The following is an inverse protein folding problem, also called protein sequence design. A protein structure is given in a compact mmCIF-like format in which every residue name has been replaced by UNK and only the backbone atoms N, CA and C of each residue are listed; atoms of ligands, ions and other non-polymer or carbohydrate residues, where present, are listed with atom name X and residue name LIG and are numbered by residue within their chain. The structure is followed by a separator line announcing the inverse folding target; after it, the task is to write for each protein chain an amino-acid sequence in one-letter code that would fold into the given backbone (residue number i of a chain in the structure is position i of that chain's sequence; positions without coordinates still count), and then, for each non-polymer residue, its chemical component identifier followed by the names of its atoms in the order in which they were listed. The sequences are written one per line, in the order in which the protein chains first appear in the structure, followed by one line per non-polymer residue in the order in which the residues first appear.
data_IF_553966323615
#
_entry.id   IF_553966323615
#
_cell.length_a   1.000
_cell.length_b   1.000
_cell.length_c   1.000
_cell.angle_alpha   90.00
_cell.angle_beta   90.00
_cell.angle_gamma   90.00
#
_symmetry.space_group_name_H-M   'P 1'
#
loop_
_entity.id
_entity.type
_entity.pdbx_description
1 polymer ?
#
# COMPACT_ATOMS: atom_id res chain seq x y z
N UNK A 1 -4.30 2.59 -19.12
CA UNK A 1 -4.57 4.40 -18.92
C UNK A 1 -3.72 5.19 -19.58
N UNK A 2 -3.74 6.41 -20.00
CA UNK A 2 -2.28 6.92 -20.59
C UNK A 2 -3.09 8.15 -20.16
N UNK A 3 -1.88 9.02 -20.36
CA UNK A 3 -1.57 10.49 -19.09
C UNK A 3 -0.38 11.04 -19.59
N UNK A 4 0.27 11.36 -18.73
CA UNK A 4 1.73 12.18 -18.31
C UNK A 4 1.97 11.76 -16.83
N UNK A 5 2.99 11.88 -16.85
CA UNK A 5 4.07 11.95 -15.62
C UNK A 5 5.01 13.23 -15.59
N UNK A 6 4.80 13.88 -14.08
CA UNK A 6 6.04 14.40 -13.89
C UNK A 6 6.93 13.93 -12.64
N UNK A 7 7.93 14.73 -12.13
CA UNK A 7 8.70 13.76 -10.84
C UNK A 7 9.12 14.81 -9.57
N UNK A 8 8.86 14.36 -8.49
CA UNK A 8 9.33 14.49 -7.65
C UNK A 8 9.88 13.75 -6.49
N UNK A 9 10.26 14.06 -5.16
CA UNK A 9 11.67 13.61 -4.16
C UNK A 9 11.02 13.41 -2.76
N UNK A 10 10.74 12.31 -1.91
CA UNK A 10 9.97 11.88 -0.69
C UNK A 10 11.27 12.58 0.21
N UNK A 11 12.25 13.05 -0.52
CA UNK A 11 14.24 13.27 -0.10
C UNK A 11 14.20 12.09 0.77
N UNK A 12 15.96 12.40 1.69
CA UNK A 12 16.53 11.07 2.00
C UNK A 12 15.81 10.16 3.35
N UNK A 13 16.35 8.87 2.86
CA UNK A 13 15.71 8.08 4.12
C UNK A 13 15.81 8.83 5.30
N UNK A 14 15.22 7.96 6.90
CA UNK A 14 14.86 7.93 8.06
C UNK A 14 14.45 8.74 8.63
N UNK A 15 13.41 8.75 8.21
CA UNK A 15 12.10 9.14 8.43
C UNK A 15 10.62 8.32 9.09
N UNK A 16 9.78 8.06 9.73
CA UNK A 16 9.35 7.31 10.61
C UNK A 16 7.75 7.29 10.01
N UNK A 17 7.80 8.44 9.25
CA UNK A 17 6.70 8.20 8.22
C UNK A 17 6.90 9.10 6.67
N UNK A 18 6.81 8.44 5.49
CA UNK A 18 6.81 8.96 4.80
C UNK A 18 5.97 9.04 3.21
N UNK A 19 5.98 10.50 2.88
CA UNK A 19 4.70 10.31 2.03
C UNK A 19 2.82 10.28 2.98
N UNK A 20 2.16 10.97 1.72
CA UNK A 20 0.26 10.14 2.68
C UNK A 20 -0.25 8.91 2.54
N UNK A 21 0.85 8.28 2.32
CA UNK A 21 0.60 6.86 2.59
C UNK A 21 1.15 6.55 4.37
N UNK A 22 1.37 7.19 4.89
CA UNK A 22 2.79 6.62 5.76
C UNK A 22 3.36 5.80 6.08
N UNK A 23 4.22 5.61 4.79
CA UNK A 23 4.79 4.67 4.84
C UNK A 23 6.21 4.47 5.97
N UNK A 24 6.09 3.11 6.10
CA UNK A 24 7.45 3.03 7.56
C UNK A 24 8.99 3.45 7.23
N UNK A 25 8.90 3.29 5.56
CA UNK A 25 10.24 3.33 4.91
C UNK A 25 9.86 3.70 3.52
N UNK A 26 10.93 4.63 3.11
CA UNK A 26 10.68 4.82 1.49
C UNK A 26 11.30 3.74 0.81
N UNK A 27 10.86 2.86 -0.56
CA UNK A 27 11.18 1.95 -1.56
C UNK A 27 12.63 2.12 -1.56
N UNK A 28 14.07 0.83 -1.41
CA UNK A 28 14.84 1.11 -1.85
C UNK A 28 15.36 1.35 -2.99
N UNK A 29 14.29 0.81 -3.73
CA UNK A 29 14.33 1.20 -5.17
C UNK A 29 14.33 2.42 -5.61
N UNK A 30 13.47 3.28 -4.71
CA UNK A 30 13.25 4.45 -4.83
C UNK A 30 12.07 4.16 -5.99
N UNK A 31 11.26 3.45 -6.38
CA UNK A 31 10.45 3.31 -7.17
C UNK A 31 8.94 3.89 -6.50
N UNK A 32 8.08 4.79 -6.87
CA UNK A 32 7.35 4.85 -6.09
C UNK A 32 6.64 6.33 -6.80
N UNK A 33 5.36 6.85 -6.75
CA UNK A 33 4.56 7.32 -7.50
C UNK A 33 3.20 8.42 -6.02
N UNK A 34 3.58 9.57 -6.79
CA UNK A 34 2.17 10.43 -5.87
C UNK A 34 0.86 10.42 -7.15
N UNK A 35 -0.09 9.88 -6.57
CA UNK A 35 -1.34 9.90 -7.85
C UNK A 35 -2.35 10.94 -7.32
N UNK A 36 -3.18 11.53 -8.18
CA UNK A 36 -4.37 12.06 -7.83
C UNK A 36 -5.62 11.20 -7.11
N UNK A 37 -6.72 12.54 -6.90
CA UNK A 37 -7.42 12.00 -5.92
C UNK A 37 -8.34 10.53 -6.14
N UNK A 38 -8.39 10.27 -7.23
CA UNK A 38 -9.47 9.21 -8.12
C UNK A 38 -8.48 7.69 -7.37
N UNK A 39 -7.01 7.50 -7.96
CA UNK A 39 -6.42 6.79 -7.65
C UNK A 39 -6.01 6.76 -6.25
N UNK A 40 -6.01 7.61 -5.60
CA UNK A 40 -5.72 8.04 -4.34
C UNK A 40 -6.79 7.54 -3.03
N UNK A 41 -8.00 7.36 -3.18
CA UNK A 41 -8.82 6.91 -2.88
C UNK A 41 -9.37 7.36 -1.74
N UNK A 42 -8.87 8.22 -0.62
CA UNK A 42 -8.87 8.65 0.48
C UNK A 42 -7.90 7.56 1.24
N UNK A 43 -6.72 7.16 0.79
CA UNK A 43 -5.74 6.35 1.13
C UNK A 43 -6.19 5.38 0.80
N UNK A 44 -7.03 4.33 0.06
CA UNK A 44 -7.26 3.07 -0.32
C UNK A 44 -6.12 2.80 -1.77
N UNK A 45 -6.16 3.66 -1.97
CA UNK A 45 -4.92 3.17 -2.97
C UNK A 45 -3.19 2.74 -2.42
N UNK A 46 -3.20 3.68 -1.04
CA UNK A 46 -2.03 3.65 -0.78
C UNK A 46 -1.28 1.84 -0.61
N UNK A 47 -0.02 1.41 -1.19
CA UNK A 47 0.68 0.37 -1.03
C UNK A 47 0.26 -0.48 -2.71
N UNK A 48 -0.60 0.19 -3.29
CA UNK A 48 -0.88 -0.75 -4.52
C UNK A 48 0.19 -0.12 -5.39
N UNK A 49 0.20 -1.28 -6.41
CA UNK A 49 1.09 -0.85 -7.23
C UNK A 49 0.79 -0.61 -9.25
N UNK A 50 1.45 -0.27 -9.66
CA UNK A 50 1.34 0.34 -11.55
C UNK A 50 2.63 -0.28 -12.13
N UNK A 51 2.37 -0.73 -12.71
CA UNK A 51 3.07 -0.90 -14.04
C UNK A 51 3.00 0.57 -15.06
N UNK A 52 3.66 1.61 -15.10
CA UNK A 52 4.05 2.89 -15.96
C UNK A 52 5.02 2.61 -17.17
N UNK A 53 4.92 2.84 -18.27
CA UNK A 53 5.49 2.69 -19.70
C UNK A 53 5.58 4.31 -19.95
N UNK A 54 6.92 4.45 -20.12
CA UNK A 54 6.94 5.85 -20.77
C UNK A 54 8.13 5.41 -22.25
N UNK A 55 8.74 6.68 -22.77
CA UNK A 55 9.69 6.56 -24.19
C UNK A 55 10.53 5.39 -24.05
N UNK A 56 11.49 5.24 -22.97
CA UNK A 56 11.83 3.99 -22.38
C UNK A 56 12.27 3.32 -22.11
N UNK A 57 10.84 2.79 -21.46
CA UNK A 57 10.51 1.10 -21.20
C UNK A 57 9.69 1.32 -19.86
N UNK A 58 9.27 0.17 -19.43
CA UNK A 58 8.25 -0.04 -18.30
C UNK A 58 8.86 -0.19 -16.90
N UNK A 59 8.52 0.70 -15.52
CA UNK A 59 8.93 0.30 -14.45
C UNK A 59 7.37 0.23 -13.30
N UNK A 60 7.65 -0.63 -12.51
CA UNK A 60 6.92 -0.75 -11.41
C UNK A 60 6.81 0.06 -10.85
N UNK A 61 5.80 0.98 -9.81
CA UNK A 61 5.94 2.12 -8.79
C UNK A 61 5.09 1.28 -7.95
N UNK A 62 5.58 1.88 -6.65
CA UNK A 62 4.17 1.68 -5.52
C UNK A 62 3.54 3.06 -5.23
N UNK A 63 2.60 3.35 -5.12
CA UNK A 63 1.58 4.44 -4.55
C UNK A 63 1.99 4.56 -3.05
N UNK A 64 2.85 5.52 -3.27
CA UNK A 64 3.37 6.16 -1.51
C UNK A 64 2.45 7.50 -0.90
N UNK A 65 1.94 8.57 -2.14
CA UNK A 65 1.85 10.01 -1.67
C UNK A 65 0.64 9.76 -2.67
N UNK A 66 -0.36 11.32 -2.03
CA UNK A 66 -1.18 11.71 -3.00
C UNK A 66 -0.75 13.09 -3.38
N UNK A 67 -0.79 13.42 -4.64
CA UNK A 67 -0.80 14.44 -5.50
C UNK A 67 -2.02 15.15 -5.46
N UNK A 68 -2.70 16.37 -5.09
CA UNK A 68 -4.10 16.85 -4.98
C UNK A 68 -4.45 17.49 -6.33
N UNK A 69 -3.29 17.97 -7.23
CA UNK A 69 -2.93 19.30 -8.17
C UNK A 69 -2.99 18.18 -9.38
N UNK A 70 -3.07 16.76 -8.87
CA UNK A 70 -2.61 16.22 -10.43
C UNK A 70 -3.94 15.46 -10.48
N UNK A 71 -4.39 15.70 -12.23
CA UNK A 71 -5.67 15.44 -12.24
C UNK A 71 -5.84 13.69 -12.82
N UNK A 72 -6.87 13.54 -13.48
CA UNK A 72 -6.95 11.94 -13.91
C UNK A 72 -5.75 11.62 -15.34
N UNK A 73 -4.81 10.97 -14.85
CA UNK A 73 -3.87 10.43 -16.12
C UNK A 73 -2.48 11.05 -15.66
N UNK A 74 -2.36 11.79 -14.86
CA UNK A 74 -1.14 12.87 -14.08
C UNK A 74 -0.58 12.06 -12.97
N UNK A 75 0.53 11.23 -13.44
CA UNK A 75 1.56 10.96 -12.01
C UNK A 75 2.65 11.45 -11.75
N UNK A 76 2.86 12.08 -10.43
CA UNK A 76 4.08 12.74 -10.25
C UNK A 76 4.70 11.33 -9.73
N UNK A 77 6.06 10.65 -10.25
CA UNK A 77 6.74 9.86 -9.90
C UNK A 77 7.82 9.95 -9.12
N UNK A 78 8.83 9.27 -8.74
CA UNK A 78 9.99 9.59 -8.06
C UNK A 78 10.99 9.63 -9.23
N UNK A 79 11.96 10.99 -8.72
CA UNK A 79 12.54 10.81 -9.83
C UNK A 79 13.36 10.02 -10.48
N UNK A 80 13.85 8.65 -9.96
CA UNK A 80 14.58 7.22 -10.00
C UNK A 80 13.48 6.89 -10.97
N UNK A 81 11.97 6.77 -11.24
CA UNK A 81 11.17 5.78 -12.03
C UNK A 81 11.03 6.73 -12.92
N UNK A 82 10.84 8.28 -13.19
CA UNK A 82 11.25 9.39 -13.88
C UNK A 82 12.18 8.96 -15.04
N UNK A 83 13.43 8.69 -14.45
CA UNK A 83 14.64 8.55 -15.13
C UNK A 83 14.94 7.29 -15.76
N UNK A 84 14.45 6.26 -15.60
CA UNK A 84 14.12 4.55 -16.01
C UNK A 84 13.29 4.85 -17.18
N UNK A 85 11.94 5.64 -16.92
CA UNK A 85 10.90 5.43 -18.46
C UNK A 85 11.20 6.74 -19.42
N UNK A 86 12.00 7.63 -18.79
CA UNK A 86 12.01 9.13 -19.71
C UNK A 86 13.32 9.86 -19.67
N UNK A 87 13.14 10.84 -20.25
CA UNK A 87 14.11 11.86 -20.00
C UNK A 87 14.10 12.62 -19.08
N UNK A 88 14.82 12.61 -18.32
CA UNK A 88 14.63 13.52 -16.73
C UNK A 88 14.77 14.97 -17.40
N UNK A 89 15.07 16.05 -18.35
CA UNK A 89 15.50 17.24 -18.14
C UNK A 89 14.30 17.63 -18.93
N UNK A 90 13.31 16.82 -20.11
CA UNK A 90 11.79 16.87 -20.29
C UNK A 90 11.26 17.28 -19.37
N UNK A 91 11.18 17.17 -18.07
CA UNK A 91 10.44 17.56 -16.86
C UNK A 91 8.77 17.02 -16.89
N UNK A 92 8.39 16.76 -18.46
CA UNK A 92 7.23 16.11 -18.32
C UNK A 92 6.95 14.82 -19.57
N UNK A 93 6.74 14.03 -19.14
CA UNK A 93 6.70 12.98 -20.27
C UNK A 93 5.06 12.11 -20.26
N UNK A 94 5.00 11.91 -22.16
CA UNK A 94 3.91 11.35 -21.91
C UNK A 94 3.98 9.56 -21.35
N UNK A 95 2.93 9.05 -20.42
CA UNK A 95 2.94 7.76 -20.02
C UNK A 95 1.97 7.04 -20.17
N UNK A 96 1.79 5.79 -20.15
CA UNK A 96 0.42 5.09 -19.85
C UNK A 96 0.90 4.15 -18.40
N UNK A 97 -0.26 3.96 -17.94
CA UNK A 97 -0.25 2.78 -16.70
C UNK A 97 -1.27 2.01 -16.99
N UNK A 98 -1.33 0.65 -15.76
CA UNK A 98 -1.72 -0.50 -15.91
C UNK A 98 -1.86 -1.25 -14.12
N UNK A 99 -2.99 -0.78 -13.26
CA UNK A 99 -2.66 -1.18 -12.09
C UNK A 99 -2.23 -2.88 -12.00
N UNK A 100 -1.52 -3.37 -10.97
CA UNK A 100 -0.93 -4.23 -10.86
C UNK A 100 -1.61 -5.39 -9.69
N UNK A 101 -1.75 -6.34 -10.29
CA UNK A 101 -2.46 -7.65 -9.55
C UNK A 101 -1.85 -7.91 -7.87
N UNK A 102 -2.70 -7.74 -6.79
CA UNK A 102 -2.24 -8.39 -5.68
C UNK A 102 -1.10 -9.25 -5.81
N UNK A 103 -1.72 -10.61 -6.44
CA UNK A 103 -0.91 -11.68 -6.79
C UNK A 103 -0.10 -11.72 -7.64
N UNK A 104 0.46 -10.99 -7.94
CA UNK A 104 1.78 -10.45 -8.86
C UNK A 104 3.03 -9.60 -8.15
N UNK A 105 2.82 -8.94 -7.13
CA UNK A 105 3.22 -8.00 -6.10
C UNK A 105 4.56 -8.80 -5.82
N UNK A 106 5.72 -9.08 -5.75
CA UNK A 106 6.63 -9.81 -4.90
C UNK A 106 5.93 -9.58 -2.94
N UNK A 107 5.92 -10.74 -2.39
CA UNK A 107 5.30 -10.30 -1.04
C UNK A 107 6.57 -10.11 -0.17
N UNK A 108 6.70 -8.94 -0.10
CA UNK A 108 7.79 -8.63 1.31
C UNK A 108 7.47 -9.32 2.22
N UNK A 109 8.24 -9.97 3.30
CA UNK A 109 8.04 -10.64 4.61
C UNK A 109 6.91 -10.16 5.06
N UNK A 110 6.01 -9.34 4.83
CA UNK A 110 5.50 -8.43 5.93
C UNK A 110 4.65 -9.72 6.30
N UNK A 111 5.31 -9.67 7.94
CA UNK A 111 4.86 -10.65 8.92
C UNK A 111 3.41 -11.12 8.69
N UNK A 112 3.05 -12.53 8.64
CA UNK A 112 2.01 -13.01 8.52
C UNK A 112 1.32 -12.69 9.13
N UNK A 113 0.31 -11.59 10.15
CA UNK A 113 -0.58 -11.97 10.33
C UNK A 113 -1.80 -12.81 10.19
N UNK A 114 -1.16 -14.22 10.68
CA UNK A 114 -1.96 -15.29 11.14
C UNK A 114 -3.26 -14.29 12.09
N UNK A 115 -3.82 -14.77 11.85
CA UNK A 115 -5.08 -14.22 12.57
C UNK A 115 -4.74 -15.53 13.44
N UNK A 116 -4.62 -14.87 14.87
CA UNK A 116 -4.12 -15.75 16.02
C UNK A 116 -4.87 -17.48 15.49
N UNK A 117 -4.13 -18.30 15.06
CA UNK A 117 -4.98 -19.94 14.94
C UNK A 117 -5.56 -19.77 16.25
N UNK A 118 -7.21 -19.81 16.53
CA UNK A 118 -7.56 -20.06 17.93
C UNK A 118 -7.33 -21.42 18.57
N UNK A 119 -5.41 -22.08 19.14
CA UNK A 119 -5.66 -22.73 19.62
C UNK A 119 -5.68 -22.78 20.76
N UNK A 120 -6.40 -22.34 21.47
CA UNK A 120 -7.40 -22.16 22.36
C UNK A 120 -8.33 -23.54 22.13
N UNK A 121 -8.54 -24.98 22.98
CA UNK A 121 -9.65 -25.92 22.21
C UNK A 121 -11.07 -25.39 22.66
N UNK A 122 -11.68 -25.74 21.81
CA UNK A 122 -13.31 -25.39 21.60
C UNK A 122 -13.22 -24.94 23.22
N UNK A 123 -14.28 -24.63 23.97
CA UNK A 123 -14.67 -24.80 25.26
C UNK A 123 -16.35 -25.66 25.18
N UNK A 124 -15.91 -26.74 25.39
CA UNK A 124 -16.65 -27.36 25.08
C UNK A 124 -17.85 -27.21 26.22
N UNK A 125 -18.84 -26.81 25.65
CA UNK A 125 -19.94 -26.03 27.13
C UNK A 125 -20.23 -27.81 27.38
N UNK A 126 -19.96 -28.14 28.56
CA UNK A 126 -20.70 -29.50 29.23
C UNK A 126 -22.49 -29.66 29.97
N UNK A 127 -23.02 -28.39 29.32
CA UNK A 127 -24.11 -28.75 29.85
C UNK A 127 -25.11 -27.78 28.78
N UNK A 128 -26.13 -28.52 28.24
CA UNK A 128 -27.26 -28.02 27.27
C UNK A 128 -28.52 -27.01 27.58
N UNK A 129 -27.98 -25.73 27.17
CA UNK A 129 -28.63 -24.34 28.43
C UNK A 129 -27.76 -23.35 27.50
N UNK A 130 -27.85 -22.82 26.49
CA UNK A 130 -28.02 -21.13 25.92
C UNK A 130 -28.21 -21.33 24.70
N UNK A 131 -29.58 -20.29 24.50
CA UNK A 131 -29.94 -20.30 23.09
C UNK A 131 -29.00 -18.83 21.88
N UNK A 132 -29.93 -19.11 21.17
CA UNK A 132 -29.33 -18.69 19.87
C UNK A 132 -29.24 -17.14 19.85
N UNK A 133 -27.89 -16.56 20.39
CA UNK A 133 -27.65 -15.32 20.20
C UNK A 133 -26.13 -14.79 20.66
N UNK A 134 -25.55 -14.39 19.53
CA UNK A 134 -23.86 -14.67 19.41
C UNK A 134 -23.33 -12.94 19.71
N UNK A 135 -23.82 -12.08 20.41
CA UNK A 135 -24.07 -10.55 20.88
C UNK A 135 -23.53 -10.66 22.25
N UNK A 136 -22.67 -11.39 22.99
CA UNK A 136 -22.40 -11.34 24.59
C UNK A 136 -21.20 -11.81 24.92
N UNK A 137 -19.98 -11.71 24.15
CA UNK A 137 -18.48 -11.84 24.70
C UNK A 137 -17.93 -10.73 24.84
N UNK A 138 -18.48 -9.45 25.65
CA UNK A 138 -17.56 -8.59 26.04
C UNK A 138 -16.45 -9.32 26.55
N UNK A 139 -15.02 -8.37 27.11
CA UNK A 139 -13.93 -8.41 27.78
C UNK A 139 -14.08 -8.83 28.89
N UNK A 140 -13.83 -10.19 29.16
CA UNK A 140 -13.23 -10.24 30.97
C UNK A 140 -12.08 -10.29 31.49
N UNK A 141 -11.48 -8.89 31.97
CA UNK A 141 -10.19 -8.43 32.22
C UNK A 141 -10.49 -9.94 33.48
N UNK A 142 -8.70 -10.80 33.26
CA UNK A 142 -9.06 -11.68 34.86
C UNK A 142 -7.52 -12.43 34.33
N UNK A 143 -6.49 -12.75 34.85
CA UNK A 143 -5.05 -13.19 34.37
C UNK A 143 -5.23 -15.11 34.67
N UNK A 144 -4.76 -15.55 33.87
CA UNK A 144 -4.53 -16.97 34.14
C UNK A 144 -3.09 -16.96 35.49
N UNK A 145 -3.83 -17.67 36.58
CA UNK A 145 -2.74 -18.24 37.22
C UNK A 145 -2.78 -20.09 37.08
N UNK A 146 -1.49 -20.30 36.39
CA UNK A 146 -1.43 -22.07 36.05
C UNK A 146 -1.01 -22.56 38.17
N UNK A 147 -1.60 -23.67 38.01
CA UNK A 147 -1.12 -24.41 39.36
C UNK A 147 -0.20 -24.98 40.00
#
# INVERSE_FOLDING_TARGET
MSGYATHYSLGPDGRTTNGNCSLPAIPKDRLYVAVGPDLYAGGAGCGSYFDVTGPHGTVRVEVADSCHECVHGHLDLSEEAFRAIGDYDAGIITTSYVPVAASTVPRSPSGSRTAPRRTGRPCRCSTPACGSDRSSCGWARGGCRSP
#
